data_IF_745873280913
#
_entry.id   IF_745873280913
#
_cell.length_a   1.000
_cell.length_b   1.000
_cell.length_c   1.000
_cell.angle_alpha   90.00
_cell.angle_beta   90.00
_cell.angle_gamma   90.00
#
_symmetry.space_group_name_H-M   'P 1'
#
loop_
_entity.id
_entity.type
_entity.pdbx_description
1 polymer ?
#
# COMPACT_ATOMS: atom_id res chain seq x y z
N UNK A 1 15.99 10.96 0.63
CA UNK A 1 16.90 11.22 -0.38
C UNK A 1 16.61 9.92 -1.21
N UNK A 2 17.25 10.69 -2.67
CA UNK A 2 17.16 9.32 -3.39
C UNK A 2 18.20 7.71 -2.48
N UNK A 3 17.30 6.79 -3.23
CA UNK A 3 17.63 5.24 -2.37
C UNK A 3 17.04 5.10 -1.01
N UNK A 4 16.77 5.96 -0.20
CA UNK A 4 15.75 5.93 1.00
C UNK A 4 14.34 5.12 1.05
N UNK A 5 14.28 4.15 2.06
CA UNK A 5 13.08 3.69 2.06
C UNK A 5 12.03 4.31 3.09
N UNK A 6 10.67 4.44 2.21
CA UNK A 6 9.81 5.68 3.58
C UNK A 6 8.59 4.54 3.63
N UNK A 7 8.22 4.62 5.04
CA UNK A 7 6.82 4.24 5.41
C UNK A 7 5.68 5.45 4.86
N UNK A 8 4.55 5.21 4.11
CA UNK A 8 3.78 6.29 4.25
C UNK A 8 2.59 5.69 4.60
N UNK A 9 1.95 6.40 5.19
CA UNK A 9 0.58 6.25 5.59
C UNK A 9 -0.40 7.64 5.70
N UNK A 10 -1.77 7.46 5.45
CA UNK A 10 -2.90 8.44 5.65
C UNK A 10 -3.83 7.81 5.89
N UNK A 11 -4.90 8.62 6.41
CA UNK A 11 -6.11 8.01 6.75
C UNK A 11 -7.21 9.00 6.79
N UNK A 12 -8.39 8.57 6.72
CA UNK A 12 -9.82 9.49 6.45
C UNK A 12 -10.01 10.50 7.64
N UNK A 13 -10.31 11.76 7.68
CA UNK A 13 -11.10 12.30 8.25
C UNK A 13 -11.95 11.97 8.94
N UNK A 14 -11.67 12.29 10.91
CA UNK A 14 -12.79 11.75 11.44
C UNK A 14 -12.95 10.20 12.09
N UNK A 15 -11.64 9.53 11.56
CA UNK A 15 -11.44 7.89 11.14
C UNK A 15 -12.74 7.53 10.32
N UNK A 16 -13.34 8.27 9.34
CA UNK A 16 -14.10 7.46 8.75
C UNK A 16 -13.70 7.04 7.22
N UNK A 17 -14.64 5.82 6.49
CA UNK A 17 -14.38 5.27 5.96
C UNK A 17 -13.75 5.96 4.51
N UNK A 18 -12.76 5.63 3.80
CA UNK A 18 -12.12 6.13 2.69
C UNK A 18 -12.95 4.70 1.10
N UNK A 19 -12.89 3.72 1.39
CA UNK A 19 -13.21 2.85 0.75
C UNK A 19 -14.47 2.02 0.96
N UNK A 20 -15.43 2.64 0.17
CA UNK A 20 -17.16 2.20 0.58
C UNK A 20 -17.33 0.82 0.03
N UNK A 21 -16.16 0.63 -0.99
CA UNK A 21 -17.06 0.04 -2.09
C UNK A 21 -15.98 -1.25 -2.90
N UNK A 22 -16.04 -2.13 -3.20
CA UNK A 22 -14.58 -2.53 -3.92
C UNK A 22 -14.39 -2.14 -5.09
N UNK A 23 -14.84 -0.91 -6.09
CA UNK A 23 -14.40 -0.49 -7.16
C UNK A 23 -13.87 1.43 -6.28
N UNK A 24 -13.62 1.11 -5.11
CA UNK A 24 -13.07 2.39 -4.49
C UNK A 24 -11.58 1.71 -4.19
N UNK A 25 -11.91 0.51 -4.27
CA UNK A 25 -10.08 -0.04 -3.72
C UNK A 25 -9.34 -0.01 -4.75
N UNK A 26 -10.21 -0.93 -6.04
CA UNK A 26 -9.18 -0.99 -6.96
C UNK A 26 -9.16 0.12 -7.87
N UNK A 27 -9.76 1.45 -7.59
CA UNK A 27 -9.49 2.80 -8.34
C UNK A 27 -8.00 3.28 -7.22
N UNK A 28 -7.82 2.80 -6.26
CA UNK A 28 -6.91 3.36 -5.14
C UNK A 28 -5.90 2.83 -5.53
N UNK A 29 -5.83 1.26 -5.68
CA UNK A 29 -4.62 0.34 -6.58
C UNK A 29 -4.42 0.81 -8.05
N UNK A 30 -5.05 1.44 -8.96
CA UNK A 30 -4.82 1.50 -9.94
C UNK A 30 -4.11 3.28 -9.89
N UNK A 31 -4.50 3.82 -8.72
CA UNK A 31 -3.92 5.41 -8.51
C UNK A 31 -2.17 5.10 -8.08
N UNK A 32 -1.61 3.88 -7.29
CA UNK A 32 -0.34 3.65 -7.05
C UNK A 32 0.25 3.45 -8.07
N UNK A 33 -0.18 2.42 -9.30
CA UNK A 33 0.52 2.33 -10.59
C UNK A 33 0.18 3.81 -11.26
N UNK A 34 -0.94 4.60 -11.80
CA UNK A 34 -0.91 5.44 -12.23
C UNK A 34 -0.51 6.88 -11.92
N UNK A 35 0.24 7.02 -10.55
CA UNK A 35 0.55 8.15 -10.75
C UNK A 35 1.95 8.15 -10.13
N UNK A 36 2.78 6.96 -9.98
CA UNK A 36 3.97 6.84 -10.46
C UNK A 36 4.50 6.67 -11.52
N UNK A 37 4.60 7.89 -11.81
CA UNK A 37 5.01 9.09 -13.04
C UNK A 37 5.78 10.34 -12.26
N UNK A 38 6.92 10.72 -13.41
CA UNK A 38 7.26 11.84 -12.80
C UNK A 38 6.64 13.29 -13.60
N UNK A 39 5.89 12.58 -14.95
CA UNK A 39 4.85 14.23 -15.71
C UNK A 39 4.14 14.35 -14.55
N UNK A 40 3.47 15.41 -15.37
CA UNK A 40 2.29 16.67 -14.29
C UNK A 40 1.22 15.68 -14.53
N UNK A 41 0.58 15.63 -13.15
CA UNK A 41 -0.80 15.03 -13.02
C UNK A 41 -2.01 15.21 -13.66
N UNK A 42 -2.00 17.02 -14.28
CA UNK A 42 -3.09 17.47 -14.99
C UNK A 42 -3.24 16.41 -16.14
N UNK A 43 -2.15 16.41 -16.97
CA UNK A 43 -2.27 15.31 -18.13
C UNK A 43 -2.65 13.98 -17.70
N UNK A 44 -2.11 13.50 -17.28
CA UNK A 44 -2.59 11.70 -16.77
C UNK A 44 -3.95 11.64 -16.21
N UNK A 45 -4.61 12.56 -15.50
CA UNK A 45 -6.16 12.91 -15.17
C UNK A 45 -6.86 12.84 -16.90
N UNK A 46 -6.89 14.40 -16.91
CA UNK A 46 -7.65 14.19 -17.66
C UNK A 46 -7.30 13.55 -19.60
N UNK A 47 -6.38 12.70 -19.67
CA UNK A 47 -6.59 12.17 -21.11
C UNK A 47 -7.07 10.65 -20.73
N UNK A 48 -7.08 10.17 -19.62
CA UNK A 48 -8.23 9.43 -19.26
C UNK A 48 -9.52 9.08 -18.87
N UNK A 49 -9.94 10.57 -18.23
CA UNK A 49 -11.21 10.36 -18.30
C UNK A 49 -12.22 10.68 -19.88
N UNK A 50 -11.72 10.37 -21.00
CA UNK A 50 -12.29 10.24 -21.83
C UNK A 50 -12.06 8.70 -22.62
N UNK A 51 -11.14 7.74 -21.86
CA UNK A 51 -10.91 6.20 -21.90
C UNK A 51 -12.06 5.60 -20.99
N UNK A 52 -13.01 5.44 -21.49
CA UNK A 52 -13.98 4.69 -20.28
C UNK A 52 -13.97 2.88 -20.69
N UNK A 53 -12.46 2.89 -21.09
CA UNK A 53 -12.28 1.37 -21.32
C UNK A 53 -11.09 1.07 -20.42
N UNK A 54 -11.29 0.72 -19.11
CA UNK A 54 -10.02 -0.13 -18.41
C UNK A 54 -9.53 -1.41 -18.83
N UNK A 55 -8.71 -1.16 -20.40
CA UNK A 55 -7.95 -1.98 -20.78
C UNK A 55 -6.76 -1.13 -21.11
N UNK A 56 -6.02 -0.88 -20.12
CA UNK A 56 -4.85 -0.50 -20.33
C UNK A 56 -3.91 -1.79 -20.57
N UNK A 57 -3.20 -1.72 -21.67
CA UNK A 57 -1.81 -2.57 -21.54
C UNK A 57 -0.71 -2.38 -20.82
N UNK A 58 -1.21 -3.26 -19.23
CA UNK A 58 0.18 -3.41 -18.35
C UNK A 58 1.41 -3.72 -18.87
N UNK A 59 1.72 -4.03 -19.92
CA UNK A 59 2.97 -4.66 -20.69
C UNK A 59 3.74 -3.92 -21.70
N UNK A 60 3.64 -3.36 -22.08
CA UNK A 60 3.86 -2.10 -22.83
C UNK A 60 5.44 -1.27 -21.45
N UNK A 61 6.82 -1.47 -21.64
CA UNK A 61 7.80 -0.55 -20.82
C UNK A 61 7.36 0.58 -20.83
N UNK A 62 7.12 1.45 -19.75
CA UNK A 62 6.66 2.77 -19.25
C UNK A 62 8.18 3.65 -19.90
N UNK A 63 8.28 4.07 -21.10
CA UNK A 63 8.86 4.74 -20.89
C UNK A 63 9.46 6.04 -20.39
N UNK A 64 8.82 6.22 -19.29
CA UNK A 64 8.85 7.54 -18.03
C UNK A 64 9.03 6.90 -16.48
N UNK A 65 9.96 7.90 -16.48
CA UNK A 65 10.93 7.86 -15.22
C UNK A 65 9.38 7.78 -13.80
N UNK A 66 10.16 6.58 -13.20
CA UNK A 66 8.99 6.35 -11.91
C UNK A 66 9.52 7.53 -10.74
N UNK A 67 8.55 7.45 -9.87
CA UNK A 67 9.37 8.51 -9.00
C UNK A 67 9.69 7.69 -7.87
N UNK A 68 9.20 6.24 -7.71
CA UNK A 68 9.36 5.40 -6.77
C UNK A 68 9.34 3.86 -7.02
N UNK A 69 10.00 3.18 -6.38
CA UNK A 69 9.50 1.26 -6.33
C UNK A 69 8.58 1.49 -5.26
N UNK A 70 7.50 0.91 -5.64
CA UNK A 70 6.28 -0.09 -4.66
C UNK A 70 7.19 -1.38 -3.98
N UNK A 71 7.30 -1.36 -2.76
CA UNK A 71 8.00 -2.46 -2.15
C UNK A 71 6.70 -3.45 -1.27
N UNK A 72 5.76 -2.11 -1.13
CA UNK A 72 4.41 -3.14 -0.57
C UNK A 72 3.59 -2.26 -0.13
N UNK A 73 2.25 -2.74 -0.25
CA UNK A 73 0.83 -1.78 0.40
C UNK A 73 -0.29 -2.63 0.72
N UNK A 74 -0.83 -2.03 1.39
CA UNK A 74 -2.17 -2.58 2.13
C UNK A 74 -3.19 -1.35 2.74
N UNK A 75 -4.48 -2.07 2.05
CA UNK A 75 -5.59 -0.93 2.07
C UNK A 75 -6.72 -1.81 3.05
N UNK A 76 -6.81 -0.13 3.85
CA UNK A 76 -8.08 -1.13 4.83
C UNK A 76 -9.08 0.06 4.72
N UNK A 77 -10.38 -0.14 5.38
CA UNK A 77 -11.29 1.03 4.92
C UNK A 77 -11.02 2.62 5.59
N UNK A 78 -10.71 2.66 6.36
CA UNK A 78 -10.13 3.92 6.40
C UNK A 78 -8.99 4.39 6.37
N UNK A 79 -8.04 3.67 6.35
CA UNK A 79 -6.70 4.51 6.09
C UNK A 79 -6.11 3.43 4.98
N UNK A 80 -4.81 3.86 4.09
CA UNK A 80 -3.97 2.77 3.59
C UNK A 80 -2.18 2.87 4.09
N UNK A 81 -1.27 1.87 3.75
CA UNK A 81 -0.09 1.93 4.46
C UNK A 81 0.83 1.75 3.08
N UNK A 82 1.42 1.92 3.35
CA UNK A 82 2.95 1.72 1.87
C UNK A 82 4.12 1.50 2.08
N UNK A 83 5.11 0.51 1.51
CA UNK A 83 6.58 0.72 1.67
C UNK A 83 6.77 1.11 0.21
N UNK A 84 7.84 2.12 -0.27
CA UNK A 84 8.34 2.66 -0.82
C UNK A 84 10.17 3.16 -0.62
N UNK A 85 10.85 2.47 -2.10
CA UNK A 85 11.53 2.90 -2.26
C UNK A 85 12.19 4.08 -2.91
N UNK A 86 12.36 5.09 -2.74
CA UNK A 86 12.51 6.49 -3.38
C UNK A 86 13.70 6.68 -4.66
N UNK A 87 13.04 6.67 -6.33
CA UNK A 87 14.33 6.55 -7.32
C UNK A 87 14.40 7.98 -7.35
N UNK A 88 14.00 9.12 -6.85
CA UNK A 88 14.27 10.50 -7.22
C UNK A 88 13.88 10.99 -6.03
N UNK A 89 14.78 11.80 -5.50
CA UNK A 89 15.22 13.16 -4.68
C UNK A 89 13.74 13.51 -4.62
N UNK A 90 12.96 13.54 -2.89
CA UNK A 90 11.78 13.47 -2.71
C UNK A 90 10.63 13.34 -3.69
N UNK A 91 10.99 12.09 -4.36
CA UNK A 91 9.76 11.62 -5.40
C UNK A 91 8.86 10.91 -4.46
N UNK A 92 9.13 10.33 -3.13
CA UNK A 92 8.30 9.77 -2.28
C UNK A 92 6.88 10.88 -1.97
N UNK A 93 7.49 12.11 -1.82
CA UNK A 93 6.39 12.80 -1.34
C UNK A 93 5.60 13.58 -2.19
N UNK A 94 6.12 13.89 -3.63
CA UNK A 94 5.33 13.83 -5.09
C UNK A 94 4.26 12.79 -5.28
N UNK A 95 5.02 11.57 -5.24
CA UNK A 95 3.84 10.65 -5.17
C UNK A 95 2.97 10.42 -4.06
N UNK A 96 2.97 10.46 -3.24
CA UNK A 96 1.83 10.41 -2.36
C UNK A 96 1.18 11.66 -2.61
N UNK A 97 1.35 12.64 -2.52
CA UNK A 97 0.27 14.09 -3.28
C UNK A 97 -0.58 13.55 -4.11
N UNK A 98 -0.08 12.99 -5.25
CA UNK A 98 -0.77 12.61 -6.32
C UNK A 98 -1.98 11.47 -6.48
N UNK A 99 -1.47 10.79 -5.56
CA UNK A 99 -2.36 9.80 -5.11
C UNK A 99 -3.72 9.99 -4.53
N UNK A 100 -3.32 11.08 -2.58
CA UNK A 100 -4.06 11.62 -2.27
C UNK A 100 -5.18 12.48 -3.03
N UNK A 101 -4.50 13.33 -3.12
CA UNK A 101 -4.99 14.38 -4.39
C UNK A 101 -6.23 13.40 -5.40
N UNK A 102 -5.47 12.90 -6.34
CA UNK A 102 -6.24 12.58 -7.64
C UNK A 102 -7.49 11.46 -6.57
N UNK A 103 -7.23 10.74 -5.79
CA UNK A 103 -8.38 9.37 -4.86
C UNK A 103 -9.21 10.70 -4.24
N UNK A 104 -8.93 11.81 -3.77
CA UNK A 104 -10.01 12.59 -2.98
C UNK A 104 -10.37 12.85 -3.96
N UNK A 105 -10.36 13.85 -5.44
CA UNK A 105 -11.39 13.96 -6.34
C UNK A 105 -12.04 13.09 -6.99
N UNK A 106 -11.57 11.64 -6.81
CA UNK A 106 -12.39 10.87 -7.74
C UNK A 106 -12.80 10.80 -6.07
N UNK A 107 -12.94 10.66 -5.11
CA UNK A 107 -14.09 10.00 -3.83
C UNK A 107 -15.01 10.98 -4.06
N UNK A 108 -14.78 12.04 -3.89
CA UNK A 108 -15.57 13.46 -3.66
C UNK A 108 -16.58 13.72 -4.99
N UNK A 109 -16.37 13.16 -6.41
CA UNK A 109 -17.20 12.95 -7.44
C UNK A 109 -18.39 12.23 -7.20
N UNK A 110 -17.82 11.05 -6.59
CA UNK A 110 -18.33 9.59 -7.04
C UNK A 110 -19.41 9.42 -5.70
N UNK A 111 -19.36 10.83 -4.64
CA UNK A 111 -20.34 10.82 -3.59
C UNK A 111 -20.78 12.09 -3.42
N UNK A 112 -20.72 12.59 -4.48
CA UNK A 112 -21.68 13.74 -4.65
C UNK A 112 -21.14 15.03 -3.61
N UNK A 113 -20.10 15.27 -2.62
CA UNK A 113 -19.15 15.58 -1.90
C UNK A 113 -18.36 16.36 -2.06
N UNK A 114 -18.12 17.31 -1.09
CA UNK A 114 -16.91 18.36 -1.32
C UNK A 114 -15.52 18.37 -0.55
N UNK A 115 -14.41 19.08 -0.44
CA UNK A 115 -13.38 19.39 0.75
C UNK A 115 -12.92 17.97 1.06
N UNK A 116 -11.79 18.28 2.04
CA UNK A 116 -10.99 17.37 2.32
C UNK A 116 -11.63 15.89 2.71
N UNK A 117 -10.51 14.60 2.27
CA UNK A 117 -10.77 13.37 2.64
C UNK A 117 -9.81 13.07 3.39
N UNK A 118 -8.42 13.01 3.52
CA UNK A 118 -7.61 12.56 4.53
C UNK A 118 -7.39 13.37 5.53
N UNK A 119 -6.66 12.79 6.71
CA UNK A 119 -6.37 13.98 7.53
C UNK A 119 -5.42 14.44 7.95
N UNK A 120 -5.09 15.55 7.37
CA UNK A 120 -3.96 16.24 6.97
C UNK A 120 -2.60 15.75 6.13
N UNK A 121 -1.93 16.27 5.89
CA UNK A 121 -0.35 15.55 4.61
C UNK A 121 -0.22 14.29 5.33
N UNK A 122 0.00 13.32 4.40
CA UNK A 122 0.53 12.14 5.26
C UNK A 122 1.93 11.66 5.64
N UNK A 123 2.08 10.98 6.57
CA UNK A 123 3.00 10.78 7.32
C UNK A 123 4.08 10.15 6.24
N UNK A 124 5.01 10.55 5.86
CA UNK A 124 5.90 10.04 5.52
C UNK A 124 6.99 9.60 5.74
N UNK A 125 7.52 8.40 6.51
CA UNK A 125 8.38 8.34 7.72
C UNK A 125 9.61 7.40 6.81
N UNK A 126 10.63 8.17 7.22
CA UNK A 126 11.90 7.42 6.77
C UNK A 126 12.06 6.27 7.86
N UNK A 127 12.86 5.42 6.79
CA UNK A 127 13.00 3.77 7.60
C UNK A 127 14.50 3.55 7.77
N UNK A 128 14.66 4.03 8.71
CA UNK A 128 16.09 4.49 9.51
C UNK A 128 16.82 3.32 10.41
N UNK A 129 16.10 2.40 11.12
CA UNK A 129 16.59 1.06 11.60
C UNK A 129 16.22 -0.15 11.05
N UNK A 130 18.08 -0.65 11.11
CA UNK A 130 17.82 -2.25 10.36
C UNK A 130 16.60 -2.99 10.83
N UNK A 131 16.55 -3.26 12.47
CA UNK A 131 15.28 -4.39 13.13
C UNK A 131 13.94 -3.51 12.71
N UNK A 132 13.45 -2.49 12.54
CA UNK A 132 12.37 -1.75 12.59
C UNK A 132 12.53 -2.21 10.89
N UNK A 133 13.31 -1.96 10.05
CA UNK A 133 13.41 -2.25 8.80
C UNK A 133 12.75 -3.40 8.24
N UNK A 134 13.37 -4.44 8.61
CA UNK A 134 12.94 -6.11 8.58
C UNK A 134 11.49 -6.59 8.44
N UNK A 135 11.13 -5.78 9.55
CA UNK A 135 9.80 -6.19 10.37
C UNK A 135 8.34 -5.51 9.67
N UNK A 136 8.74 -4.22 8.98
CA UNK A 136 7.61 -3.21 8.83
C UNK A 136 7.20 -3.65 7.38
N UNK A 137 7.19 -4.83 6.04
CA UNK A 137 6.40 -5.63 5.62
C UNK A 137 5.71 -6.16 6.27
N UNK A 138 5.94 -6.99 7.10
CA UNK A 138 5.00 -8.04 8.23
C UNK A 138 3.98 -7.01 8.69
N UNK A 139 4.29 -6.15 9.57
CA UNK A 139 3.44 -5.27 10.00
C UNK A 139 2.71 -4.24 8.98
N UNK A 140 2.92 -3.86 7.81
CA UNK A 140 2.16 -3.39 6.81
C UNK A 140 1.51 -4.46 6.61
N UNK A 141 1.75 -4.99 6.20
CA UNK A 141 0.21 -6.53 5.58
C UNK A 141 -0.46 -7.09 6.47
N UNK A 142 -0.06 -7.11 7.64
CA UNK A 142 -1.13 -7.52 8.87
C UNK A 142 -1.83 -6.37 9.49
N UNK A 143 -1.50 -5.43 9.34
CA UNK A 143 -2.79 -4.69 9.47
C UNK A 143 -4.07 -4.67 9.00
N UNK A 144 -4.27 -5.61 7.44
CA UNK A 144 -5.60 -5.77 7.48
C UNK A 144 -5.74 -7.15 8.07
N UNK A 145 -5.62 -7.46 9.17
CA UNK A 145 -5.87 -8.46 10.03
C UNK A 145 -7.10 -7.99 11.36
N UNK A 146 -6.79 -6.50 11.56
CA UNK A 146 -7.85 -5.88 12.02
C UNK A 146 -9.35 -5.57 11.51
N UNK A 147 -9.53 -5.97 10.60
CA UNK A 147 -11.29 -6.14 9.65
C UNK A 147 -11.77 -7.62 10.43
N UNK A 148 -11.10 -8.31 10.71
CA UNK A 148 -11.72 -9.58 11.28
C UNK A 148 -11.61 -9.93 12.88
N UNK A 149 -9.99 -9.46 13.75
CA UNK A 149 -9.69 -9.21 14.58
C UNK A 149 -9.20 -7.86 15.10
N UNK A 150 -10.27 -7.22 15.55
CA UNK A 150 -10.18 -5.53 15.63
C UNK A 150 -9.15 -5.28 17.12
N UNK A 151 -8.80 -6.25 17.90
CA UNK A 151 -7.69 -5.99 19.11
C UNK A 151 -6.90 -7.23 18.71
N UNK A 152 -6.38 -7.07 17.50
CA UNK A 152 -5.77 -8.48 17.42
C UNK A 152 -4.25 -7.81 17.95
N UNK A 153 -3.63 -6.65 17.71
CA UNK A 153 -2.81 -5.81 18.44
C UNK A 153 -2.54 -6.25 20.20
N UNK A 154 -3.67 -6.00 20.72
CA UNK A 154 -3.60 -6.18 22.04
C UNK A 154 -3.93 -7.38 22.93
N UNK A 155 -4.22 -8.17 22.16
CA UNK A 155 -5.49 -9.75 22.94
C UNK A 155 -4.68 -10.83 21.94
N UNK A 156 -3.57 -10.54 20.91
CA UNK A 156 -3.65 -11.66 19.95
C UNK A 156 -4.31 -12.13 19.18
N UNK A 157 -3.69 -13.21 18.47
CA UNK A 157 -4.83 -13.62 16.96
C UNK A 157 -5.89 -14.69 17.68
N UNK A 158 -6.48 -14.65 17.70
CA UNK A 158 -7.75 -15.95 18.65
C UNK A 158 -7.46 -17.55 17.88
N UNK A 159 -7.89 -16.70 16.69
CA UNK A 159 -8.13 -18.16 15.56
C UNK A 159 -6.73 -17.92 14.24
N UNK A 160 -5.78 -18.85 14.92
CA UNK A 160 -4.66 -18.56 14.30
C UNK A 160 -5.08 -18.66 12.21
N UNK A 161 -5.72 -19.76 11.98
CA UNK A 161 -6.01 -20.53 10.96
C UNK A 161 -6.94 -19.85 10.19
N UNK A 162 -7.85 -18.93 10.45
CA UNK A 162 -8.87 -18.28 10.07
C UNK A 162 -7.92 -16.80 9.49
N UNK A 163 -7.08 -16.26 10.09
CA UNK A 163 -6.02 -15.02 9.72
C UNK A 163 -5.33 -15.53 8.81
N UNK A 164 -4.87 -16.49 8.52
CA UNK A 164 -4.03 -16.87 7.60
C UNK A 164 -4.95 -17.12 6.08
N UNK A 165 -6.09 -17.65 6.30
CA UNK A 165 -6.87 -18.00 5.19
C UNK A 165 -7.46 -16.58 4.91
N UNK A 166 -7.85 -15.81 5.78
CA UNK A 166 -7.99 -14.33 5.21
C UNK A 166 -7.32 -13.60 4.24
N UNK A 167 -5.80 -13.85 4.95
CA UNK A 167 -4.47 -12.88 4.47
C UNK A 167 -4.22 -13.38 2.79
N UNK A 168 -4.23 -14.59 3.17
CA UNK A 168 -4.24 -15.06 1.35
C UNK A 168 -5.31 -15.32 0.62
N UNK A 169 -6.40 -14.86 0.85
CA UNK A 169 -7.93 -14.05 -0.03
C UNK A 169 -8.08 -12.81 0.10
N UNK A 170 -7.33 -12.00 0.75
CA UNK A 170 -7.54 -10.28 1.39
C UNK A 170 -6.87 -9.74 0.30
N UNK A 171 -7.56 -9.29 -1.84
CA UNK A 171 -6.92 -8.74 -2.61
C UNK A 171 -6.36 -7.70 -2.27
N UNK A 172 -6.76 -6.93 -1.40
CA UNK A 172 -6.40 -5.32 -0.92
C UNK A 172 -5.57 -4.90 -0.83
N UNK A 173 -3.88 -6.21 -0.88
CA UNK A 173 -2.47 -5.82 -0.22
C UNK A 173 -1.89 -6.64 -0.98
N UNK A 174 -0.45 -6.02 -1.28
CA UNK A 174 0.71 -6.86 -1.96
C UNK A 174 1.30 -8.55 -1.08
N UNK A 175 0.09 -8.82 0.17
CA UNK A 175 0.51 -10.05 0.16
C UNK A 175 0.55 -11.29 -0.75
N UNK A 176 -0.35 -11.33 -1.44
CA UNK A 176 -0.55 -11.95 -2.54
C UNK A 176 0.20 -12.17 -3.07
N UNK A 177 0.61 -10.88 -4.26
CA UNK A 177 1.83 -10.88 -5.18
C UNK A 177 3.27 -11.15 -4.14
N UNK A 178 3.33 -11.31 -3.20
CA UNK A 178 4.67 -11.28 -2.26
C UNK A 178 4.58 -13.27 -1.93
N UNK A 179 3.49 -13.59 -2.18
CA UNK A 179 3.67 -15.26 -2.02
C UNK A 179 3.91 -15.76 -3.30
N UNK A 180 3.41 -15.08 -4.31
CA UNK A 180 3.31 -15.88 -5.73
C UNK A 180 2.08 -16.06 -6.42
N UNK A 181 0.90 -15.51 -5.54
CA UNK A 181 -0.62 -15.48 -5.91
C UNK A 181 -0.70 -14.18 -6.68
N UNK A 182 -0.81 -14.01 -7.95
CA UNK A 182 -0.63 -12.94 -8.73
C UNK A 182 -2.64 -12.32 -8.29
N UNK A 183 -1.71 -11.09 -8.24
CA UNK A 183 -3.06 -10.47 -7.78
C UNK A 183 -3.05 -9.04 -8.28
N UNK A 184 -2.59 -8.01 -7.86
CA UNK A 184 -1.78 -6.57 -8.75
C UNK A 184 -0.36 -6.70 -9.06
N UNK A 185 0.36 -7.51 -9.71
CA UNK A 185 1.57 -7.58 -9.85
C UNK A 185 2.20 -6.37 -10.31
N UNK A 186 1.47 -5.68 -10.73
CA UNK A 186 2.18 -4.45 -11.92
C UNK A 186 2.49 -2.99 -10.55
N UNK A 187 2.16 -2.96 -9.12
CA UNK A 187 2.20 -2.10 -8.52
C UNK A 187 3.36 -2.43 -8.03
N UNK A 188 4.14 -3.67 -7.25
CA UNK A 188 4.92 -3.98 -6.73
C UNK A 188 6.51 -4.26 -8.07
N UNK A 189 7.42 -3.50 -6.73
CA UNK A 189 8.81 -4.36 -7.16
C UNK A 189 9.34 -5.46 -6.74
N UNK A 190 8.92 -6.63 -6.88
CA UNK A 190 9.03 -7.75 -6.22
C UNK A 190 10.41 -8.49 -6.23
N UNK A 191 11.49 -8.21 -7.07
CA UNK A 191 12.21 -8.27 -7.54
C UNK A 191 13.45 -7.29 -6.42
N UNK A 192 13.05 -5.76 -6.08
CA UNK A 192 13.69 -5.02 -5.38
C UNK A 192 13.46 -5.24 -3.76
N UNK A 193 12.38 -5.97 -4.11
CA UNK A 193 11.33 -6.01 -2.33
C UNK A 193 12.37 -7.36 -2.02
N UNK A 194 12.45 -8.77 -2.84
CA UNK A 194 13.03 -9.78 -2.02
C UNK A 194 14.70 -9.75 -1.78
N UNK A 195 14.88 -8.37 -3.02
CA UNK A 195 16.67 -8.13 -2.26
C UNK A 195 16.78 -7.83 -1.10
N UNK A 196 16.19 -6.59 -0.81
CA UNK A 196 16.08 -5.54 0.33
C UNK A 196 15.87 -6.67 1.44
N UNK A 197 14.89 -7.52 1.33
CA UNK A 197 14.66 -8.18 2.53
C UNK A 197 15.51 -9.96 2.54
N UNK A 198 16.34 -10.05 1.65
CA UNK A 198 16.90 -11.04 1.29
C UNK A 198 15.90 -12.40 1.69
N UNK A 199 15.12 -12.56 0.73
CA UNK A 199 13.76 -13.38 0.90
C UNK A 199 13.28 -13.72 -0.44
N UNK A 200 12.32 -14.77 -0.32
CA UNK A 200 11.80 -14.94 -1.75
C UNK A 200 10.44 -15.49 -1.73
N UNK A 201 9.35 -15.73 -2.27
CA UNK A 201 8.02 -15.95 -2.08
C UNK A 201 7.55 -16.67 -1.39
N UNK A 202 8.84 -18.41 -1.14
CA UNK A 202 8.28 -19.28 0.18
C UNK A 202 8.42 -18.98 1.45
N UNK A 203 10.38 -18.24 1.11
CA UNK A 203 10.97 -17.82 2.73
C UNK A 203 9.85 -16.88 3.05
N UNK A 204 9.39 -15.90 2.40
CA UNK A 204 8.64 -14.75 2.85
C UNK A 204 7.24 -14.82 3.48
N UNK A 205 6.78 -16.19 2.69
CA UNK A 205 5.53 -16.65 3.50
C UNK A 205 5.47 -17.39 4.64
N UNK A 206 7.13 -17.91 5.16
CA UNK A 206 7.12 -18.79 6.53
C UNK A 206 7.18 -18.04 7.34
N UNK A 207 8.42 -16.99 6.87
CA UNK A 207 8.82 -15.88 7.73
C UNK A 207 7.62 -15.05 8.44
N UNK A 208 6.89 -14.07 7.26
CA UNK A 208 5.63 -13.73 7.70
C UNK A 208 4.69 -14.36 8.67
N UNK A 209 4.71 -15.39 8.27
CA UNK A 209 3.91 -16.17 9.33
C UNK A 209 4.69 -17.45 11.16
N UNK A 210 5.50 -17.25 10.80
CA UNK A 210 6.25 -17.05 12.08
C UNK A 210 6.42 -16.00 12.52
N UNK A 211 6.41 -14.83 11.94
CA UNK A 211 6.28 -13.40 12.95
C UNK A 211 4.91 -13.33 13.12
N UNK A 212 4.08 -14.02 12.27
CA UNK A 212 2.56 -13.57 12.89
C UNK A 212 2.49 -14.25 14.56
N UNK A 213 2.89 -15.58 14.18
CA UNK A 213 2.70 -16.75 15.23
C UNK A 213 3.41 -16.00 17.05
N UNK A 214 4.56 -15.75 16.60
CA UNK A 214 5.67 -15.30 17.74
C UNK A 214 5.17 -13.27 18.03
N UNK A 215 3.73 -12.96 17.51
CA UNK A 215 4.03 -11.53 18.00
C UNK A 215 3.78 -10.95 19.02
N UNK A 216 3.93 -10.38 19.62
CA UNK A 216 3.66 -10.52 21.25
C UNK A 216 3.66 -8.86 21.68
N UNK A 217 2.15 -8.72 21.74
CA UNK A 217 1.63 -7.26 21.98
C UNK A 217 2.62 -6.00 22.55
N UNK A 218 3.35 -6.99 23.41
CA UNK A 218 4.35 -5.60 24.71
C UNK A 218 5.91 -5.26 23.88
N UNK A 219 6.06 -5.94 22.60
CA UNK A 219 7.65 -5.77 22.49
C UNK A 219 7.39 -5.05 21.25
N UNK A 220 6.20 -4.92 20.16
CA UNK A 220 5.92 -3.91 18.98
C UNK A 220 5.39 -2.69 19.13
N UNK A 221 6.41 -1.56 19.31
CA UNK A 221 5.58 -0.17 19.21
C UNK A 221 5.06 0.01 17.86
N UNK A 222 3.82 0.86 17.88
CA UNK A 222 3.34 1.56 16.85
C UNK A 222 4.22 2.38 16.65
N UNK A 223 4.66 2.88 15.08
CA UNK A 223 5.59 3.78 14.46
C UNK A 223 4.51 5.26 14.92
#
# INVERSE_FOLDING_TARGET
MEGDIFHILNRGVEKRKIFLRQKDYLRFVHNLYDFNNADNVFLSYYNRRGQHNYRTNYGTARSVEQLVDVLGWALVANHFHLLVHERVDGGSGVYTQKITGGYTLHFNNENERCGVLFQGRSKIIPVTKERYFLHLPYYILANVIKRIEPNWKEQGIKNFKKVIDYLENYKWSAFQDLIGKSNFPFVINKELFYEFFDTDEKRFKKEFINWLNDYNPTEVRDP
#
